data_IF_794107904323
#
_entry.id   IF_794107904323
#
_cell.length_a   1.000
_cell.length_b   1.000
_cell.length_c   1.000
_cell.angle_alpha   90.00
_cell.angle_beta   90.00
_cell.angle_gamma   90.00
#
_symmetry.space_group_name_H-M   'P 1'
#
loop_
_entity.id
_entity.type
_entity.pdbx_description
1 polymer ?
#
# COMPACT_ATOMS: atom_id res chain seq x y z
N UNK A 1 1.98 -3.97 -11.65
CA UNK A 1 2.77 -3.40 -10.10
C UNK A 1 2.72 -4.23 -9.24
N UNK A 2 3.97 -4.57 -8.61
CA UNK A 2 3.77 -5.60 -7.24
C UNK A 2 3.58 -4.74 -5.97
N UNK A 3 2.28 -5.20 -5.52
CA UNK A 3 2.18 -4.51 -3.83
C UNK A 3 2.37 -5.10 -2.76
N UNK A 4 3.75 -5.13 -1.84
CA UNK A 4 4.04 -5.84 -1.08
C UNK A 4 3.52 -5.15 0.23
N UNK A 5 3.47 -5.91 1.29
CA UNK A 5 3.08 -5.78 2.44
C UNK A 5 3.85 -6.69 3.82
N UNK A 6 4.51 -5.96 4.44
CA UNK A 6 4.45 -6.53 5.71
C UNK A 6 4.10 -6.00 7.53
N UNK A 7 3.02 -6.22 7.96
CA UNK A 7 2.38 -6.35 9.06
C UNK A 7 0.96 -6.02 8.94
N UNK A 8 -0.03 -6.08 9.82
CA UNK A 8 -1.19 -6.25 9.64
C UNK A 8 -2.09 -5.20 9.21
N UNK A 9 -1.60 -3.67 10.03
CA UNK A 9 -2.29 -2.62 9.15
C UNK A 9 -1.89 -2.50 7.93
N UNK A 10 -0.35 -2.71 7.58
CA UNK A 10 -0.20 -2.37 6.13
C UNK A 10 -0.80 -3.20 5.67
N UNK A 11 -0.95 -4.36 5.91
CA UNK A 11 -1.66 -5.60 4.88
C UNK A 11 -3.13 -4.98 4.39
N UNK A 12 -3.87 -4.58 5.30
CA UNK A 12 -5.26 -4.12 5.44
C UNK A 12 -4.83 -3.33 4.30
N UNK A 13 -4.77 -1.86 4.31
CA UNK A 13 -4.23 -0.85 3.31
C UNK A 13 -4.01 -0.91 1.69
N UNK A 14 -2.55 -2.17 2.42
CA UNK A 14 -2.32 -2.53 0.82
C UNK A 14 -3.51 -3.14 0.38
N UNK A 15 -4.54 -4.42 0.41
CA UNK A 15 -5.69 -4.95 -0.09
C UNK A 15 -6.72 -3.44 -0.40
N UNK A 16 -6.84 -3.04 0.62
CA UNK A 16 -7.69 -1.48 0.30
C UNK A 16 -7.33 -0.66 -0.56
N UNK A 17 -6.16 -0.28 -1.26
CA UNK A 17 -5.72 -0.05 -2.29
C UNK A 17 -5.74 -0.64 -3.32
N UNK A 18 -5.53 -1.63 -3.18
CA UNK A 18 -6.15 -2.96 -4.30
C UNK A 18 -7.06 -2.72 -4.93
N UNK A 19 -8.10 -2.85 -3.99
CA UNK A 19 -9.78 -3.11 -4.44
C UNK A 19 -10.06 -1.25 -4.94
N UNK A 20 -9.59 -0.40 -4.38
CA UNK A 20 -9.64 0.82 -5.63
C UNK A 20 -8.85 1.06 -6.73
N UNK A 21 -8.15 0.38 -6.92
CA UNK A 21 -6.78 0.12 -7.86
C UNK A 21 -7.77 -1.05 -9.32
N UNK A 22 -8.40 -1.88 -8.88
CA UNK A 22 -9.00 -2.66 -9.59
C UNK A 22 -10.48 -2.35 -9.54
N UNK A 23 -10.95 -1.23 -9.18
CA UNK A 23 -12.76 -0.96 -9.84
C UNK A 23 -11.64 0.64 -10.80
N UNK A 24 -11.18 1.28 -10.83
CA UNK A 24 -10.61 2.50 -11.56
C UNK A 24 -9.91 2.33 -12.53
N UNK A 25 -9.12 1.38 -12.31
CA UNK A 25 -7.88 0.69 -13.94
C UNK A 25 -7.94 -0.97 -13.45
N UNK A 26 -8.84 -1.08 -14.36
CA UNK A 26 -9.74 -2.60 -14.34
C UNK A 26 -8.07 -3.99 -15.43
N UNK A 27 -7.88 -2.46 -16.02
CA UNK A 27 -6.80 -3.56 -16.96
C UNK A 27 -5.00 -3.48 -16.21
N UNK A 28 -5.06 -2.57 -15.06
CA UNK A 28 -3.72 -2.66 -14.11
C UNK A 28 -3.68 -4.40 -14.05
N UNK A 29 -2.55 -4.58 -14.15
CA UNK A 29 -1.95 -5.93 -13.52
C UNK A 29 -1.09 -5.67 -12.46
N UNK A 30 -2.08 -6.63 -11.50
CA UNK A 30 -1.41 -6.03 -9.87
C UNK A 30 -0.96 -7.28 -9.11
N UNK A 31 0.17 -7.49 -8.87
CA UNK A 31 0.42 -8.70 -7.78
C UNK A 31 0.49 -8.14 -6.89
N UNK A 32 -0.12 -8.88 -5.65
CA UNK A 32 -0.09 -8.51 -4.10
C UNK A 32 1.10 -9.78 -3.41
N UNK A 33 1.81 -9.46 -2.53
CA UNK A 33 2.74 -10.36 -1.50
C UNK A 33 3.00 -9.60 -0.39
N UNK A 34 2.18 -10.24 0.28
CA UNK A 34 2.57 -10.49 1.82
C UNK A 34 4.08 -10.86 2.32
N UNK A 35 4.73 -10.18 3.39
CA UNK A 35 5.69 -11.13 3.89
C UNK A 35 5.40 -10.86 4.92
N UNK A 36 5.84 -12.29 5.58
CA UNK A 36 5.26 -12.43 7.14
C UNK A 36 7.19 -12.55 7.66
N UNK A 37 7.87 -13.19 7.49
CA UNK A 37 9.40 -13.19 7.75
C UNK A 37 9.85 -12.10 6.63
N UNK A 38 10.39 -10.93 7.58
CA UNK A 38 11.22 -9.93 6.82
C UNK A 38 12.92 -10.64 6.47
N UNK A 39 12.81 -11.45 7.08
CA UNK A 39 14.68 -11.98 6.76
C UNK A 39 14.44 -12.76 5.44
N UNK A 40 13.49 -13.19 5.19
CA UNK A 40 13.58 -13.98 3.44
C UNK A 40 13.84 -12.78 2.67
N UNK A 41 13.91 -11.34 2.96
CA UNK A 41 13.90 -10.63 1.87
C UNK A 41 15.71 -10.19 1.46
N UNK A 42 16.26 -10.82 2.51
CA UNK A 42 17.86 -11.11 2.33
C UNK A 42 18.25 -12.21 1.68
N UNK A 43 19.61 -12.02 0.48
CA UNK A 43 19.54 -13.05 -0.03
C UNK A 43 20.27 -14.04 0.46
N UNK A 44 19.91 -15.38 0.28
CA UNK A 44 20.35 -16.55 1.01
C UNK A 44 21.34 -17.15 1.30
N UNK A 45 22.01 -16.16 0.93
CA UNK A 45 23.83 -16.61 1.01
C UNK A 45 24.16 -15.66 2.41
N UNK A 46 23.22 -14.67 2.90
CA UNK A 46 23.49 -13.84 3.92
C UNK A 46 22.59 -14.01 5.00
N UNK A 47 21.48 -14.91 4.79
CA UNK A 47 20.76 -15.00 5.94
C UNK A 47 20.38 -16.81 5.53
N UNK A 48 20.15 -17.28 6.44
CA UNK A 48 19.50 -19.35 6.06
C UNK A 48 18.09 -19.09 6.04
N UNK A 49 17.22 -18.07 6.65
CA UNK A 49 15.44 -17.30 5.34
C UNK A 49 15.75 -16.97 4.11
N UNK A 50 16.75 -16.11 4.00
CA UNK A 50 16.83 -15.50 2.47
C UNK A 50 16.13 -16.48 1.95
N UNK A 51 15.36 -15.45 0.51
CA UNK A 51 15.25 -16.20 -0.19
C UNK A 51 16.24 -15.83 -1.69
N UNK A 52 16.28 -17.33 -2.14
CA UNK A 52 17.04 -16.88 -3.72
C UNK A 52 16.72 -16.33 -4.50
N UNK A 53 17.83 -15.24 -4.98
CA UNK A 53 17.53 -14.48 -6.22
C UNK A 53 16.41 -14.78 -7.44
N UNK A 54 16.92 -16.09 -7.71
CA UNK A 54 15.25 -16.39 -8.22
C UNK A 54 13.99 -16.50 -7.53
N UNK A 55 14.02 -16.89 -6.67
CA UNK A 55 12.60 -17.30 -6.05
C UNK A 55 12.17 -15.71 -5.59
N UNK A 56 12.99 -14.52 -5.06
CA UNK A 56 12.99 -13.09 -5.10
C UNK A 56 12.27 -12.75 -6.58
N UNK A 57 12.97 -12.60 -7.43
CA UNK A 57 12.80 -11.84 -8.61
C UNK A 57 11.25 -12.80 -9.23
N UNK A 58 11.17 -14.02 -9.12
CA UNK A 58 9.32 -14.55 -9.39
C UNK A 58 8.42 -13.77 -8.46
N UNK A 59 8.79 -13.34 -7.07
CA UNK A 59 7.84 -12.90 -6.22
C UNK A 59 7.78 -11.08 -6.83
N UNK A 60 9.04 -10.65 -6.40
CA UNK A 60 9.08 -8.67 -6.89
C UNK A 60 9.40 -9.03 -7.96
N UNK A 61 9.42 -9.35 -9.20
CA UNK A 61 9.81 -9.18 -10.59
C UNK A 61 11.09 -8.17 -11.01
N UNK A 62 11.75 -8.67 -12.07
CA UNK A 62 12.75 -8.07 -12.33
C UNK A 62 13.01 -6.32 -12.16
N UNK A 63 11.98 -5.79 -12.75
CA UNK A 63 11.94 -4.81 -13.30
C UNK A 63 10.52 -3.75 -13.47
N UNK A 64 9.43 -4.15 -12.49
CA UNK A 64 8.08 -3.43 -12.33
C UNK A 64 8.22 -2.81 -11.18
N UNK A 65 7.44 -1.85 -11.02
CA UNK A 65 7.95 -1.15 -9.53
C UNK A 65 6.95 -1.84 -8.49
N UNK A 66 7.54 -1.69 -7.33
CA UNK A 66 7.08 -2.27 -5.55
C UNK A 66 6.64 -1.46 -5.33
N UNK A 67 5.62 -1.02 -5.01
CA UNK A 67 5.00 -0.51 -3.59
C UNK A 67 5.04 -1.13 -2.70
N UNK A 68 5.76 -1.06 -1.78
CA UNK A 68 5.88 -1.85 0.15
C UNK A 68 5.70 -0.99 0.74
N UNK A 69 4.30 -1.56 1.48
CA UNK A 69 3.91 -1.25 2.53
C UNK A 69 4.24 -1.95 4.42
N UNK A 70 5.02 -1.12 5.19
CA UNK A 70 6.06 -1.57 5.97
C UNK A 70 5.54 -0.93 7.67
N UNK A 71 5.23 -1.85 8.63
CA UNK A 71 4.85 -1.51 9.73
C UNK A 71 5.69 -0.44 10.55
N UNK A 72 7.04 -0.48 9.85
CA UNK A 72 8.44 -0.07 10.69
C UNK A 72 9.10 0.54 9.90
N UNK A 73 10.15 1.46 10.36
CA UNK A 73 10.85 2.45 9.24
C UNK A 73 11.00 1.98 7.41
N UNK A 74 10.71 2.59 6.58
CA UNK A 74 11.36 2.33 5.56
C UNK A 74 12.54 1.80 5.05
N UNK A 75 13.24 2.16 5.68
CA UNK A 75 14.97 2.56 5.27
C UNK A 75 15.23 0.67 5.83
N UNK A 76 14.59 0.08 6.54
CA UNK A 76 14.93 -1.29 7.03
C UNK A 76 14.46 -2.29 5.50
N UNK A 77 13.09 -2.11 4.89
CA UNK A 77 13.52 -2.68 3.63
C UNK A 77 14.53 -2.66 2.68
N UNK A 78 14.53 -1.05 2.72
CA UNK A 78 15.54 -1.15 1.78
C UNK A 78 16.97 -1.62 1.69
N UNK A 79 17.27 -1.53 3.19
CA UNK A 79 18.65 -2.11 3.65
C UNK A 79 18.37 -3.64 3.29
N UNK A 80 17.16 -4.55 3.32
CA UNK A 80 17.43 -5.70 3.19
C UNK A 80 17.55 -6.26 1.69
N UNK A 81 16.91 -5.38 1.10
CA UNK A 81 16.82 -5.84 -0.02
C UNK A 81 17.80 -4.72 -1.03
N UNK A 82 18.76 -4.27 -0.69
CA UNK A 82 19.75 -3.76 -1.52
C UNK A 82 20.80 -4.38 -2.69
N UNK A 83 20.45 -5.50 -2.64
CA UNK A 83 21.40 -6.58 -3.17
C UNK A 83 20.46 -7.46 -4.42
N UNK A 84 19.12 -7.12 -4.31
CA UNK A 84 18.15 -8.28 -5.04
C UNK A 84 17.97 -7.19 -6.15
N UNK A 85 17.99 -7.60 -7.40
CA UNK A 85 18.01 -6.83 -8.77
C UNK A 85 16.70 -6.10 -9.01
N UNK A 86 15.88 -6.06 -8.53
CA UNK A 86 14.61 -5.20 -8.50
C UNK A 86 14.88 -3.80 -7.86
N UNK A 87 15.98 -3.95 -7.28
CA UNK A 87 15.64 -3.08 -5.26
C UNK A 87 15.83 -1.60 -5.77
N UNK A 88 16.16 -1.29 -7.14
CA UNK A 88 15.66 0.48 -7.46
C UNK A 88 14.49 0.88 -7.33
N UNK A 89 13.61 -0.35 -8.21
CA UNK A 89 12.19 0.06 -8.31
C UNK A 89 11.16 -0.48 -6.93
N UNK A 90 11.59 -0.62 -5.68
CA UNK A 90 10.86 -0.38 -4.59
C UNK A 90 10.90 0.25 -3.96
N UNK A 91 9.97 1.23 -3.36
CA UNK A 91 9.74 2.05 -2.67
C UNK A 91 8.69 1.98 -1.53
N UNK A 92 8.89 2.05 -0.70
CA UNK A 92 8.61 1.83 0.69
C UNK A 92 7.72 3.02 1.23
N UNK A 93 6.82 2.76 1.83
CA UNK A 93 5.87 3.54 2.80
C UNK A 93 6.07 2.44 4.18
N UNK A 94 6.06 3.26 5.01
CA UNK A 94 6.05 3.00 6.64
C UNK A 94 6.19 3.80 7.48
N UNK A 95 6.50 3.60 8.26
CA UNK A 95 6.66 4.86 9.76
C UNK A 95 7.58 5.78 9.52
N UNK A 96 7.33 7.55 9.35
CA UNK A 96 8.04 7.84 9.42
C UNK A 96 8.48 9.15 10.24
N UNK A 97 7.89 8.76 11.40
CA UNK A 97 7.50 9.39 12.79
C UNK A 97 6.77 10.33 12.94
N UNK A 98 5.89 10.46 12.28
CA UNK A 98 4.64 11.64 12.19
C UNK A 98 3.49 10.45 13.12
N UNK A 99 2.61 11.14 14.25
CA UNK A 99 1.97 10.29 15.47
C UNK A 99 1.41 12.01 16.24
N UNK A 100 0.56 11.55 16.53
CA UNK A 100 0.09 12.13 17.75
C UNK A 100 -1.25 11.43 18.14
N UNK A 101 -2.20 12.17 19.69
CA UNK A 101 -3.57 11.34 19.62
C UNK A 101 -5.06 11.73 18.91
N UNK A 102 -4.74 10.52 17.61
CA UNK A 102 -5.81 10.92 16.41
C UNK A 102 -6.39 9.38 16.36
N UNK A 103 -7.00 9.27 15.48
CA UNK A 103 -8.00 8.25 15.61
C UNK A 103 -6.86 6.87 14.32
N UNK A 104 -7.63 5.89 14.71
CA UNK A 104 -6.27 4.82 13.84
C UNK A 104 -6.07 4.89 12.37
N UNK A 105 -6.99 5.17 11.69
CA UNK A 105 -6.92 4.99 10.20
C UNK A 105 -5.65 6.76 10.05
N UNK A 106 -6.27 7.75 10.80
CA UNK A 106 -5.32 9.17 10.64
C UNK A 106 -3.63 8.90 10.60
N UNK A 107 -3.51 7.56 11.44
CA UNK A 107 -1.92 7.60 12.18
C UNK A 107 -1.75 7.18 10.54
N UNK A 108 -2.08 6.43 9.87
CA UNK A 108 -1.63 5.79 8.63
C UNK A 108 -1.66 7.17 7.72
N UNK A 109 -2.71 7.80 7.85
CA UNK A 109 -2.38 8.98 6.63
C UNK A 109 -0.94 9.94 7.35
N UNK A 110 -1.02 10.18 8.44
CA UNK A 110 -0.41 11.05 8.68
C UNK A 110 1.30 10.54 8.10
N UNK A 111 1.52 9.34 8.39
CA UNK A 111 2.71 8.69 7.70
C UNK A 111 2.56 7.96 6.02
N UNK A 112 1.78 8.41 5.50
CA UNK A 112 1.19 8.37 3.80
C UNK A 112 0.86 6.71 3.25
N UNK A 113 0.77 6.34 4.61
CA UNK A 113 1.20 4.65 4.74
C UNK A 113 -0.24 4.22 3.92
N UNK A 114 -1.57 4.73 4.43
CA UNK A 114 -2.73 4.61 4.03
C UNK A 114 -3.43 4.27 2.52
N UNK A 115 -4.50 3.64 2.37
CA UNK A 115 -5.07 3.41 1.05
C UNK A 115 -4.63 4.49 -0.10
N UNK A 116 -4.95 5.59 -0.06
CA UNK A 116 -5.35 6.58 -0.55
C UNK A 116 -3.78 6.94 -1.29
N UNK A 117 -2.99 7.71 -0.61
CA UNK A 117 -1.22 7.45 -0.72
C UNK A 117 -0.92 6.44 -1.30
N UNK A 118 -1.13 4.81 -1.07
CA UNK A 118 -0.98 3.94 -1.59
C UNK A 118 -1.34 3.90 -3.20
N UNK A 119 -2.46 3.92 -3.70
CA UNK A 119 -2.87 4.18 -4.54
C UNK A 119 -2.10 5.35 -5.33
N UNK A 120 -1.97 6.30 -4.94
CA UNK A 120 -0.87 7.77 -5.48
C UNK A 120 0.41 7.16 -5.75
N UNK A 121 1.08 6.48 -5.12
CA UNK A 121 2.11 5.38 -5.20
C UNK A 121 2.54 4.67 -6.41
N UNK A 122 1.62 4.20 -6.58
CA UNK A 122 1.22 3.60 -7.84
C UNK A 122 1.00 4.47 -9.10
N UNK A 123 -0.02 4.83 -9.09
CA UNK A 123 -0.43 6.39 -10.09
C UNK A 123 1.16 6.99 -10.53
N UNK A 124 1.57 7.27 -9.85
CA UNK A 124 2.49 8.50 -10.16
C UNK A 124 4.00 7.23 -10.51
N UNK A 125 3.96 5.73 -10.22
CA UNK A 125 5.11 5.22 -11.19
C UNK A 125 4.63 4.19 -12.40
N UNK A 126 3.54 3.94 -12.64
CA UNK A 126 3.12 2.88 -13.59
C UNK A 126 2.91 3.78 -14.90
N UNK A 127 3.84 4.03 -15.97
CA UNK A 127 3.60 4.94 -17.09
C UNK A 127 2.51 4.55 -17.84
N UNK A 128 2.04 3.56 -17.76
CA UNK A 128 1.12 3.20 -18.43
C UNK A 128 -0.08 4.23 -18.06
N UNK A 129 -0.50 4.19 -16.63
CA UNK A 129 -1.70 4.94 -16.27
C UNK A 129 -1.91 6.70 -16.60
N UNK A 130 -1.27 7.18 -17.74
CA UNK A 130 -1.15 8.94 -17.54
C UNK A 130 -2.59 9.36 -17.73
N UNK A 131 -3.40 8.79 -18.96
CA UNK A 131 -4.66 9.32 -18.71
C UNK A 131 -5.68 9.19 -17.96
N UNK A 132 -5.88 8.54 -17.15
CA UNK A 132 -6.30 8.29 -15.72
C UNK A 132 -6.04 8.71 -14.60
N UNK A 133 -4.49 9.07 -14.48
CA UNK A 133 -4.02 9.63 -13.27
C UNK A 133 -4.26 10.56 -12.94
N UNK A 134 -4.87 11.36 -13.83
CA UNK A 134 -5.12 12.66 -12.97
C UNK A 134 -6.31 12.79 -12.50
N UNK A 135 -7.23 12.31 -13.58
CA UNK A 135 -8.86 12.01 -12.44
C UNK A 135 -8.72 11.18 -11.57
N UNK A 136 -7.92 10.23 -10.93
CA UNK A 136 -7.76 9.10 -9.75
C UNK A 136 -7.41 9.72 -8.87
N UNK A 137 -5.81 10.28 -9.04
CA UNK A 137 -5.07 10.96 -7.82
C UNK A 137 -5.38 12.18 -7.17
N UNK A 138 -6.46 13.18 -7.90
CA UNK A 138 -7.83 14.14 -7.95
C UNK A 138 -8.43 13.26 -6.66
N UNK A 139 -9.07 12.41 -7.34
CA UNK A 139 -10.22 11.96 -6.39
C UNK A 139 -9.58 11.31 -5.14
N UNK A 140 -8.11 10.78 -4.79
CA UNK A 140 -7.50 10.12 -4.07
C UNK A 140 -7.34 11.30 -2.98
N UNK A 141 -7.05 12.86 -3.64
CA UNK A 141 -6.73 14.07 -2.98
C UNK A 141 -7.82 14.60 -1.92
N UNK A 142 -9.07 14.57 -2.46
CA UNK A 142 -10.29 14.72 -2.28
C UNK A 142 -10.45 13.85 -1.13
N UNK A 143 -10.38 12.42 -0.79
CA UNK A 143 -11.04 11.98 0.01
C UNK A 143 -9.68 11.38 1.56
N UNK A 144 -8.31 12.75 0.91
CA UNK A 144 -7.40 12.86 2.16
C UNK A 144 -8.27 13.96 2.93
N UNK A 145 -8.83 14.56 2.29
CA UNK A 145 -9.34 15.94 2.25
C UNK A 145 -10.64 15.96 3.33
N UNK A 146 -10.94 15.19 3.01
CA UNK A 146 -12.46 14.60 3.56
C UNK A 146 -12.38 13.76 4.69
N UNK A 147 -11.69 13.07 4.82
CA UNK A 147 -11.29 12.28 5.82
C UNK A 147 -10.36 13.69 7.10
N UNK A 148 -9.61 14.08 6.90
CA UNK A 148 -8.95 15.47 7.57
C UNK A 148 -10.26 16.11 8.11
N UNK A 149 -11.25 16.88 7.16
CA UNK A 149 -12.51 17.22 7.89
C UNK A 149 -13.30 15.98 9.04
N UNK A 150 -13.44 15.35 8.65
CA UNK A 150 -14.28 14.29 9.01
C UNK A 150 -13.97 13.81 10.50
N UNK A 151 -12.39 13.65 10.58
CA UNK A 151 -12.22 12.97 12.18
C UNK A 151 -11.99 14.50 12.80
N UNK A 152 -11.81 15.48 12.31
CA UNK A 152 -11.95 16.91 13.26
C UNK A 152 -13.56 17.13 13.95
N UNK A 153 -14.66 16.58 12.97
CA UNK A 153 -15.79 17.15 13.01
C UNK A 153 -16.47 16.05 14.38
N UNK A 154 -16.14 14.45 14.24
CA UNK A 154 -16.46 13.45 14.66
C UNK A 154 -15.42 12.27 15.32
N UNK A 155 -14.90 12.81 15.59
CA UNK A 155 -13.44 12.37 16.64
C UNK A 155 -13.15 10.30 16.37
N UNK A 156 -13.86 10.00 15.14
CA UNK A 156 -13.65 8.61 14.83
C UNK A 156 -13.39 8.88 12.98
N UNK A 157 -12.95 7.67 12.64
CA UNK A 157 -12.58 7.52 11.06
C UNK A 157 -13.80 7.06 10.25
N UNK A 158 -13.64 7.88 9.27
CA UNK A 158 -14.72 8.05 8.29
C UNK A 158 -15.65 6.37 8.10
N UNK A 159 -16.94 6.19 7.74
CA UNK A 159 -17.85 5.34 7.69
C UNK A 159 -16.92 4.37 7.02
N UNK A 160 -16.65 4.74 5.29
CA UNK A 160 -16.08 4.01 4.36
C UNK A 160 -15.06 3.25 4.82
N UNK A 161 -13.92 3.43 5.83
CA UNK A 161 -12.55 3.03 6.36
C UNK A 161 -12.94 1.87 7.61
N UNK A 162 -13.91 2.20 8.09
CA UNK A 162 -14.24 1.10 9.96
C UNK A 162 -15.60 0.22 8.98
N UNK A 163 -16.14 0.55 8.04
CA UNK A 163 -17.10 -0.70 7.51
C UNK A 163 -17.00 -1.28 6.29
N UNK A 164 -15.12 -1.04 5.70
CA UNK A 164 -14.60 -1.65 4.73
C UNK A 164 -14.23 -2.86 4.91
N UNK A 165 -15.19 -3.79 3.41
CA UNK A 165 -14.33 -5.28 3.68
C UNK A 165 -13.78 -5.81 1.97
N UNK A 166 -13.28 -6.42 2.14
CA UNK A 166 -12.74 -6.93 0.67
C UNK A 166 -13.66 -7.52 -0.14
N UNK A 167 -13.87 -7.29 -1.37
CA UNK A 167 -14.58 -8.39 -2.28
C UNK A 167 -15.96 -6.88 -2.23
N UNK A 168 -16.64 -6.26 -1.21
CA UNK A 168 -17.10 -5.05 -1.89
C UNK A 168 -17.15 -3.98 -2.62
N UNK A 169 -18.11 -3.76 -3.71
CA UNK A 169 -17.57 -2.51 -4.27
C UNK A 169 -18.05 -1.46 -4.02
N UNK A 170 -16.80 -0.71 -4.40
CA UNK A 170 -16.96 0.70 -3.33
C UNK A 170 -17.88 1.96 -3.80
N UNK A 171 -18.40 1.49 -4.79
CA UNK A 171 -19.87 2.63 -5.04
C UNK A 171 -21.03 1.77 -4.44
N UNK A 172 -20.96 0.83 -3.52
CA UNK A 172 -22.44 -0.03 -3.28
C UNK A 172 -22.55 0.35 -1.94
N UNK A 173 -23.69 1.60 -1.74
CA UNK A 173 -23.77 2.06 0.12
C UNK A 173 -23.91 0.64 0.78
N UNK A 174 -23.45 1.46 1.96
CA UNK A 174 -23.50 0.03 3.01
C UNK A 174 -24.96 -0.11 3.64
N UNK A 175 -25.59 -0.81 2.63
CA UNK A 175 -27.21 -1.30 2.77
C UNK A 175 -27.35 -2.98 3.50
N UNK A 176 -27.83 -2.80 4.79
CA UNK A 176 -29.10 -3.49 5.11
C UNK A 176 -28.58 -5.18 4.86
N UNK A 177 -28.80 -5.72 6.41
CA UNK A 177 -28.54 -7.50 6.05
C UNK A 177 -28.83 -8.21 5.29
N UNK A 178 -28.07 -9.49 4.78
CA UNK A 178 -28.24 -10.46 3.73
C UNK A 178 -29.26 -10.95 4.50
#
# INVERSE_FOLDING_TARGET
VVMACAGDVPTLETLAAVQILRHHVPELRIRVVNVVDLMTLQPKEHHPHGLSDRDFDALFTTGKPVIFAYHGYPWTIHRLTYRRTNHDNIHVRGYNEEGTTTTPFDMTVLNGLDRFHLVQNVLDRVPQLRSVQVGLKQAMDVKLLEHRAYIRAHGQDMPEILEWRWGQDPDEAPNSPR
#
